data_IF_090324415100
#
_entry.id   IF_090324415100
#
_cell.length_a   1.000
_cell.length_b   1.000
_cell.length_c   1.000
_cell.angle_alpha   90.00
_cell.angle_beta   90.00
_cell.angle_gamma   90.00
#
_symmetry.space_group_name_H-M   'P 1'
#
loop_
_entity.id
_entity.type
_entity.pdbx_description
1 polymer ?
#
# COMPACT_ATOMS: atom_id res chain seq x y z
N UNK A 1 19.42 2.94 4.39
CA UNK A 1 18.56 3.67 5.08
C UNK A 1 16.89 2.87 5.21
N UNK A 2 15.76 3.28 5.58
CA UNK A 2 14.62 2.52 5.92
C UNK A 2 13.64 3.33 4.70
N UNK A 3 13.04 2.55 4.45
CA UNK A 3 11.97 2.65 3.34
C UNK A 3 10.36 2.65 3.90
N UNK A 4 9.92 3.97 3.52
CA UNK A 4 8.46 3.96 4.12
C UNK A 4 7.32 4.59 3.45
N UNK A 5 6.54 3.74 3.73
CA UNK A 5 5.29 3.80 2.73
C UNK A 5 4.26 4.41 3.39
N UNK A 6 3.86 5.39 2.95
CA UNK A 6 2.62 6.63 2.88
C UNK A 6 1.74 6.84 2.68
N UNK A 7 0.38 6.74 3.21
CA UNK A 7 -0.69 7.04 2.06
C UNK A 7 -1.60 7.92 2.61
N UNK A 8 -1.27 8.88 1.76
CA UNK A 8 -2.16 10.40 1.68
C UNK A 8 -3.75 10.29 1.49
N UNK A 9 -4.82 10.78 2.16
CA UNK A 9 -5.89 11.06 1.89
C UNK A 9 -6.39 11.26 0.48
N UNK A 10 -5.48 11.77 -0.69
CA UNK A 10 -5.70 11.70 -1.96
C UNK A 10 -5.72 10.34 -2.24
N UNK A 11 -5.93 8.94 -1.88
CA UNK A 11 -5.26 8.24 -2.05
C UNK A 11 -4.13 7.57 -2.76
N UNK A 12 -3.03 8.52 -2.71
CA UNK A 12 -1.68 8.26 -3.30
C UNK A 12 -0.71 7.62 -2.44
N UNK A 13 -0.17 6.56 -2.26
CA UNK A 13 0.94 6.09 -1.72
C UNK A 13 2.09 6.43 -1.87
N UNK A 14 2.58 6.84 -1.39
CA UNK A 14 4.13 7.47 -1.19
C UNK A 14 5.67 6.24 -0.57
N UNK A 15 6.52 5.81 -1.37
CA UNK A 15 7.72 5.29 -1.06
C UNK A 15 8.78 5.98 -0.89
N UNK A 16 9.12 6.48 0.07
CA UNK A 16 10.37 7.24 0.12
C UNK A 16 11.10 6.88 1.19
N UNK A 17 12.85 6.75 0.87
CA UNK A 17 13.90 6.29 1.74
C UNK A 17 14.44 7.37 3.14
N UNK A 18 14.40 7.39 3.82
CA UNK A 18 14.83 7.83 5.11
C UNK A 18 15.57 7.46 6.06
N UNK A 19 16.29 7.79 6.99
CA UNK A 19 17.14 7.23 7.90
C UNK A 19 16.23 7.31 9.54
N UNK A 20 15.48 8.14 9.65
CA UNK A 20 14.27 8.86 10.54
C UNK A 20 13.11 9.14 10.30
N UNK A 21 12.05 9.69 11.31
CA UNK A 21 11.27 9.89 11.53
C UNK A 21 10.63 10.73 12.19
N UNK A 22 9.51 11.86 11.95
CA UNK A 22 9.15 12.59 13.08
C UNK A 22 7.69 12.95 12.90
N UNK A 23 6.78 12.01 14.17
CA UNK A 23 5.42 12.49 13.89
C UNK A 23 5.34 13.76 14.86
N UNK A 24 4.90 14.67 14.62
CA UNK A 24 4.05 15.56 15.53
C UNK A 24 2.91 16.34 15.39
N UNK A 25 3.09 18.01 15.72
CA UNK A 25 1.40 18.32 15.46
C UNK A 25 1.28 18.98 14.04
N UNK A 26 2.71 19.10 13.33
CA UNK A 26 2.73 19.80 12.01
C UNK A 26 2.79 18.11 11.27
N UNK A 27 2.44 16.86 11.37
CA UNK A 27 1.88 16.05 10.33
C UNK A 27 3.56 15.04 10.82
N UNK A 28 3.73 14.09 9.62
CA UNK A 28 4.79 12.99 9.40
C UNK A 28 6.25 14.24 8.30
N UNK A 29 7.10 14.27 9.06
CA UNK A 29 8.34 14.31 8.86
C UNK A 29 9.41 13.20 8.01
N UNK A 30 10.04 13.12 7.13
CA UNK A 30 10.87 11.98 6.85
C UNK A 30 12.28 12.49 6.79
N UNK A 31 13.29 12.40 7.74
CA UNK A 31 14.68 12.84 7.51
C UNK A 31 15.47 11.89 7.42
N UNK A 32 16.84 12.69 6.40
CA UNK A 32 17.99 11.72 5.76
C UNK A 32 19.33 12.11 7.02
N UNK A 33 20.13 12.02 6.88
CA UNK A 33 21.38 12.33 7.63
C UNK A 33 21.62 13.84 7.43
N UNK A 34 22.03 13.65 8.84
CA UNK A 34 21.89 15.63 8.91
C UNK A 34 21.24 16.18 9.57
N UNK A 35 20.01 15.55 9.68
CA UNK A 35 18.59 16.17 10.21
C UNK A 35 17.79 16.81 8.88
N UNK A 36 18.33 16.71 7.82
CA UNK A 36 17.33 17.44 6.52
C UNK A 36 16.45 16.34 6.14
N UNK A 37 15.25 17.53 5.95
CA UNK A 37 13.74 16.62 5.73
C UNK A 37 13.54 16.72 4.48
N UNK A 38 13.81 15.15 3.63
CA UNK A 38 13.67 14.87 2.69
C UNK A 38 11.76 14.64 1.96
N UNK A 39 11.07 14.43 2.67
CA UNK A 39 9.72 14.47 2.58
C UNK A 39 8.79 15.45 4.08
N UNK A 40 7.18 15.97 3.70
CA UNK A 40 6.60 16.01 4.78
C UNK A 40 5.41 16.31 4.30
N UNK A 41 4.93 15.41 5.36
CA UNK A 41 3.26 15.14 5.10
C UNK A 41 2.63 15.82 6.33
N UNK A 42 1.69 16.96 6.16
CA UNK A 42 1.02 17.59 6.79
C UNK A 42 -0.73 16.84 7.37
N UNK A 43 -0.56 15.62 6.80
CA UNK A 43 -1.75 14.90 6.61
C UNK A 43 -1.66 13.89 5.54
N UNK A 44 -1.93 12.91 6.36
CA UNK A 44 -1.79 10.79 5.93
C UNK A 44 -2.74 10.73 7.33
N UNK A 45 -2.55 9.63 6.35
CA UNK A 45 -3.23 8.60 6.75
C UNK A 45 -3.15 7.64 7.84
N UNK A 46 -1.52 6.67 6.74
CA UNK A 46 -1.05 5.88 7.56
C UNK A 46 0.27 6.05 7.14
N UNK A 47 1.63 5.54 7.88
CA UNK A 47 2.52 5.33 7.74
C UNK A 47 3.32 3.39 8.70
N UNK A 48 3.64 2.89 7.45
CA UNK A 48 4.72 2.03 7.64
C UNK A 48 6.21 2.14 7.08
N UNK A 49 6.70 0.91 7.75
CA UNK A 49 8.31 0.92 7.60
C UNK A 49 7.85 -0.62 6.56
N UNK A 50 8.38 0.24 5.26
CA UNK A 50 8.10 -1.25 4.32
C UNK A 50 9.49 -1.93 4.91
N UNK A 51 8.74 -3.29 5.29
CA UNK A 51 9.83 -3.96 5.47
C UNK A 51 10.85 -4.52 4.12
N UNK A 52 12.17 -4.46 4.03
CA UNK A 52 12.92 -5.20 2.92
C UNK A 52 11.92 -6.36 2.60
N UNK A 53 11.48 -6.42 1.49
CA UNK A 53 10.94 -7.80 1.79
C UNK A 53 12.29 -8.42 0.51
N UNK A 54 12.74 -9.17 1.12
CA UNK A 54 13.61 -10.00 0.54
C UNK A 54 12.62 -10.60 -0.43
N UNK A 55 12.12 -10.88 -2.03
CA UNK A 55 11.48 -10.30 -2.89
C UNK A 55 10.71 -12.10 -2.31
N UNK A 56 9.40 -12.06 -2.47
CA UNK A 56 8.49 -12.66 -2.16
C UNK A 56 7.49 -12.24 -3.48
N UNK A 57 8.55 -12.73 -4.98
CA UNK A 57 7.72 -12.86 -6.21
C UNK A 57 6.47 -13.51 -5.97
N UNK A 58 5.23 -12.85 -5.67
CA UNK A 58 4.06 -13.54 -5.38
C UNK A 58 3.08 -13.05 -6.90
N UNK A 59 2.67 -14.11 -7.50
CA UNK A 59 2.31 -13.67 -9.07
C UNK A 59 1.40 -12.95 -9.58
N UNK A 60 1.12 -12.22 -10.87
CA UNK A 60 0.03 -11.82 -11.27
C UNK A 60 -1.69 -12.23 -10.65
N UNK A 61 -2.80 -11.07 -10.11
CA UNK A 61 -3.97 -11.71 -10.36
C UNK A 61 -4.74 -11.20 -11.53
N UNK A 62 -4.57 -13.17 -12.19
CA UNK A 62 -5.95 -13.14 -13.25
C UNK A 62 -6.88 -12.55 -13.07
N UNK A 63 -6.71 -11.41 -13.91
CA UNK A 63 -8.28 -10.94 -13.86
C UNK A 63 -9.57 -11.95 -14.84
N UNK A 64 -10.18 -12.03 -14.19
CA UNK A 64 -11.20 -12.77 -14.43
C UNK A 64 -12.20 -12.34 -14.53
N UNK A 65 -12.01 -12.11 -16.10
CA UNK A 65 -12.71 -11.41 -17.28
C UNK A 65 -13.79 -12.62 -17.37
N UNK A 66 -15.10 -12.33 -17.02
CA UNK A 66 -16.01 -13.11 -17.63
C UNK A 66 -17.84 -12.42 -16.87
N UNK A 67 -17.59 -11.71 -16.99
CA UNK A 67 -19.51 -11.52 -17.26
C UNK A 67 -20.14 -12.46 -18.31
N UNK A 68 -21.10 -13.09 -17.91
CA UNK A 68 -22.16 -13.21 -18.68
C UNK A 68 -23.04 -14.18 -18.17
N UNK A 69 -24.30 -13.55 -17.98
CA UNK A 69 -25.60 -14.10 -17.58
C UNK A 69 -26.38 -15.33 -17.98
N UNK A 70 -26.78 -16.22 -17.34
CA UNK A 70 -27.22 -17.43 -18.01
C UNK A 70 -27.78 -18.03 -16.91
N UNK A 71 -29.53 -18.20 -16.64
CA UNK A 71 -30.43 -18.83 -15.87
C UNK A 71 -30.22 -20.25 -16.15
N UNK A 72 -30.23 -21.25 -15.36
CA UNK A 72 -30.26 -22.46 -15.75
C UNK A 72 -31.09 -23.40 -13.83
N UNK A 73 -32.01 -23.64 -13.93
CA UNK A 73 -32.80 -24.12 -12.83
C UNK A 73 -32.04 -25.84 -12.53
N UNK A 74 -31.80 -26.32 -11.43
CA UNK A 74 -31.26 -27.91 -10.85
C UNK A 74 -32.58 -28.76 -11.09
N UNK A 75 -32.24 -29.39 -12.37
CA UNK A 75 -33.06 -30.66 -12.26
C UNK A 75 -32.73 -31.86 -11.36
N UNK A 76 -33.11 -32.11 -10.37
CA UNK A 76 -33.44 -33.26 -9.71
C UNK A 76 -33.47 -34.80 -10.62
N UNK A 77 -32.27 -35.54 -10.56
CA UNK A 77 -32.80 -36.83 -10.87
C UNK A 77 -31.95 -37.90 -9.81
N UNK A 78 -32.32 -38.45 -9.11
CA UNK A 78 -31.56 -39.90 -8.76
C UNK A 78 -32.29 -41.05 -9.20
N UNK A 79 -31.76 -41.69 -9.21
CA UNK A 79 -31.90 -43.34 -9.72
C UNK A 79 -32.10 -43.66 -10.68
#
# INVERSE_FOLDING_TARGET
MTKYEVSTPDGVLHRIEAVTHTRDTNGLTLLVDGGKAVAMFPVFNWMRVAAVEAEVVAAPKESDESGEAGTSSPVAQGE
#
